data_IF_236578591933
#
_entry.id   IF_236578591933
#
_cell.length_a   1.000
_cell.length_b   1.000
_cell.length_c   1.000
_cell.angle_alpha   90.00
_cell.angle_beta   90.00
_cell.angle_gamma   90.00
#
_symmetry.space_group_name_H-M   'P 1'
#
loop_
_entity.id
_entity.type
_entity.pdbx_description
1 polymer ?
#
# COMPACT_ATOMS: atom_id res chain seq x y z
N UNK A 1 -12.35 -0.02 3.12
CA UNK A 1 -11.60 -0.55 4.27
C UNK A 1 -10.48 0.01 3.67
N UNK A 2 -9.80 0.07 4.64
CA UNK A 2 -8.20 0.45 4.38
C UNK A 2 -7.33 -1.06 4.79
N UNK A 3 -6.46 -0.97 3.40
CA UNK A 3 -5.08 -2.34 3.81
C UNK A 3 -4.34 -1.58 3.68
N UNK A 4 -3.22 -2.22 4.82
CA UNK A 4 -1.95 -1.57 5.29
C UNK A 4 -1.13 -2.97 4.55
N UNK A 5 -0.84 -2.87 3.12
CA UNK A 5 0.10 -3.56 2.87
C UNK A 5 1.99 -3.06 3.01
N UNK A 6 2.26 -4.22 3.83
CA UNK A 6 3.79 -4.05 3.93
C UNK A 6 4.95 -5.35 3.93
N UNK A 7 6.14 -5.22 3.35
CA UNK A 7 6.96 -6.21 2.80
C UNK A 7 8.63 -5.66 3.66
N UNK A 8 8.86 -7.01 3.94
CA UNK A 8 10.71 -7.17 4.77
C UNK A 8 11.30 -7.90 4.24
N UNK A 9 11.89 -7.47 3.38
CA UNK A 9 12.98 -8.05 2.60
C UNK A 9 14.31 -8.24 3.75
N UNK A 10 14.30 -9.39 4.56
CA UNK A 10 15.69 -9.48 4.71
C UNK A 10 15.40 -10.51 6.22
N UNK A 11 16.30 -10.57 7.58
CA UNK A 11 15.67 -11.48 8.31
C UNK A 11 14.54 -11.68 9.15
N UNK A 12 13.96 -12.79 9.74
CA UNK A 12 12.43 -12.29 9.96
C UNK A 12 12.08 -12.09 10.85
N UNK A 13 12.92 -12.31 12.11
CA UNK A 13 13.01 -11.65 13.17
C UNK A 13 13.28 -10.06 13.32
N UNK A 14 13.76 -9.30 12.70
CA UNK A 14 14.01 -8.36 12.29
C UNK A 14 12.87 -7.80 11.64
N UNK A 15 12.53 -8.41 10.41
CA UNK A 15 11.15 -7.89 10.19
C UNK A 15 9.98 -7.87 10.72
N UNK A 16 9.49 -8.57 11.91
CA UNK A 16 8.09 -8.80 12.89
C UNK A 16 8.97 -7.50 13.53
N UNK A 17 10.06 -7.20 14.54
CA UNK A 17 9.86 -6.14 15.41
C UNK A 17 9.67 -4.54 14.08
N UNK A 18 10.29 -4.62 13.12
CA UNK A 18 9.83 -3.74 11.78
C UNK A 18 8.59 -3.18 11.87
N UNK A 19 7.90 -3.97 11.56
CA UNK A 19 6.48 -4.22 11.39
C UNK A 19 5.65 -4.16 12.41
N UNK A 20 6.28 -4.42 13.35
CA UNK A 20 5.11 -3.82 14.65
C UNK A 20 4.11 -2.79 15.29
N UNK A 21 5.42 -1.39 14.87
CA UNK A 21 4.72 -0.12 15.17
C UNK A 21 3.09 -0.04 13.91
N UNK A 22 3.49 -0.60 12.74
CA UNK A 22 2.44 -0.80 11.73
C UNK A 22 1.01 -1.80 12.14
N UNK A 23 1.37 -3.38 12.43
CA UNK A 23 0.53 -3.43 13.10
C UNK A 23 -0.12 -3.28 14.22
N UNK A 24 0.13 -2.04 14.93
CA UNK A 24 0.14 -1.90 16.25
C UNK A 24 -0.95 -0.36 15.63
N UNK A 25 -1.51 0.14 14.55
CA UNK A 25 -2.47 0.89 14.33
C UNK A 25 -3.47 0.48 14.26
N UNK A 26 -4.56 0.84 14.84
CA UNK A 26 -6.05 0.85 15.29
C UNK A 26 -6.04 -0.45 15.66
N UNK A 27 -7.45 -1.02 15.35
CA UNK A 27 -7.55 -2.96 15.47
C UNK A 27 -8.21 -3.09 14.08
N UNK A 28 -7.01 -4.26 13.61
CA UNK A 28 -7.48 -4.44 12.09
C UNK A 28 -8.50 -5.44 12.08
N UNK A 29 -9.49 -5.51 10.92
CA UNK A 29 -9.87 -6.73 10.76
C UNK A 29 -9.40 -8.17 10.27
N UNK A 30 -8.16 -7.85 9.81
CA UNK A 30 -7.43 -9.26 9.58
C UNK A 30 -5.71 -8.50 9.91
N UNK A 31 -5.53 -9.60 10.60
CA UNK A 31 -3.81 -9.40 10.43
C UNK A 31 -3.44 -10.50 10.06
N UNK A 32 -3.14 -10.56 8.35
CA UNK A 32 -2.21 -11.76 7.43
C UNK A 32 -0.77 -11.34 7.34
N UNK A 33 -0.09 -10.90 8.01
CA UNK A 33 1.32 -10.68 8.29
C UNK A 33 1.96 -11.50 8.44
N UNK A 34 3.05 -12.19 7.67
CA UNK A 34 3.73 -13.11 7.97
C UNK A 34 4.96 -13.67 6.87
N UNK A 35 5.70 -14.90 7.10
CA UNK A 35 6.52 -15.17 6.40
C UNK A 35 6.08 -15.21 5.24
N UNK A 36 6.59 -15.20 4.03
CA UNK A 36 5.66 -15.40 2.65
C UNK A 36 6.97 -15.60 1.49
N UNK A 37 7.13 -16.39 0.82
CA UNK A 37 8.17 -16.59 -0.36
C UNK A 37 7.95 -15.11 -1.48
N UNK A 38 9.08 -14.61 -1.40
CA UNK A 38 8.77 -13.01 -2.07
C UNK A 38 8.31 -13.16 -3.30
N UNK A 39 7.96 -14.14 -3.93
CA UNK A 39 7.20 -14.35 -5.42
C UNK A 39 5.48 -14.44 -4.88
N UNK A 40 5.39 -14.58 -3.58
CA UNK A 40 4.19 -14.84 -3.29
C UNK A 40 3.56 -13.77 -2.93
N UNK A 41 3.88 -13.25 -1.87
CA UNK A 41 4.15 -11.23 -1.69
C UNK A 41 3.59 -10.39 -3.41
N UNK A 42 4.73 -10.98 -4.37
CA UNK A 42 4.66 -9.84 -5.45
C UNK A 42 3.35 -10.84 -6.61
N UNK A 43 2.68 -11.55 -6.08
CA UNK A 43 1.81 -11.72 -6.82
C UNK A 43 -0.02 -11.38 -6.07
N UNK A 44 0.61 -11.23 -4.75
CA UNK A 44 -0.65 -10.98 -3.90
C UNK A 44 -1.82 -9.82 -3.94
N UNK A 45 -1.11 -9.34 -5.22
CA UNK A 45 -2.41 -8.23 -5.83
C UNK A 45 -2.82 -8.09 -7.29
N UNK A 46 -2.81 -9.91 -7.86
CA UNK A 46 -2.77 -10.46 -9.18
C UNK A 46 -4.27 -10.36 -9.44
N UNK A 47 -4.94 -10.97 -8.06
CA UNK A 47 -6.95 -10.99 -8.40
C UNK A 47 -7.75 -9.49 -8.77
N UNK A 48 -6.36 -7.72 -8.31
CA UNK A 48 -6.77 -6.96 -8.27
C UNK A 48 -7.43 -6.54 -9.76
N UNK A 49 -6.23 -7.35 -10.91
CA UNK A 49 -5.90 -7.01 -12.31
C UNK A 49 -6.07 -8.25 -13.63
N UNK A 50 -7.30 -8.72 -12.64
CA UNK A 50 -7.56 -10.19 -13.64
C UNK A 50 -8.09 -9.78 -15.07
N UNK A 51 -7.80 -10.47 -16.16
CA UNK A 51 -8.34 -10.46 -17.41
C UNK A 51 -10.10 -9.84 -17.37
N UNK A 52 -9.94 -9.05 -18.45
CA UNK A 52 -11.71 -8.55 -18.59
C UNK A 52 -11.85 -7.35 -17.64
N UNK A 53 -10.84 -6.85 -16.75
CA UNK A 53 -10.64 -5.53 -16.00
C UNK A 53 -10.93 -4.37 -17.16
N UNK A 54 -12.09 -3.27 -16.86
CA UNK A 54 -11.53 -2.16 -17.76
C UNK A 54 -11.10 -0.90 -16.81
N UNK A 55 -9.59 -0.84 -16.51
CA UNK A 55 -8.83 -0.05 -15.86
C UNK A 55 -8.47 1.32 -16.20
N UNK A 56 -8.73 2.85 -15.67
CA UNK A 56 -8.49 3.89 -15.97
C UNK A 56 -7.96 4.51 -14.65
N UNK A 57 -6.37 5.07 -14.52
CA UNK A 57 -5.66 5.46 -13.52
C UNK A 57 -5.43 6.57 -13.54
N UNK A 58 -5.42 7.80 -12.55
CA UNK A 58 -4.96 8.61 -12.27
C UNK A 58 -3.99 8.82 -11.35
N UNK A 59 -2.28 9.62 -11.28
CA UNK A 59 -1.49 9.30 -10.71
C UNK A 59 -1.33 10.87 -9.84
N UNK A 60 -0.60 10.70 -9.07
CA UNK A 60 0.33 12.60 -8.92
C UNK A 60 1.44 11.68 -7.93
N UNK A 61 2.31 12.61 -8.04
CA UNK A 61 3.26 12.36 -7.13
C UNK A 61 3.42 13.13 -6.00
N UNK A 62 3.75 13.80 -5.01
CA UNK A 62 3.93 14.55 -3.77
C UNK A 62 4.36 14.09 -2.73
N UNK A 63 4.96 14.92 -2.10
CA UNK A 63 6.57 14.74 -1.13
C UNK A 63 6.15 14.29 0.31
N UNK A 64 4.71 14.79 0.91
CA UNK A 64 4.05 14.85 1.91
C UNK A 64 2.18 14.22 1.96
N UNK A 65 2.11 12.79 2.81
CA UNK A 65 0.40 13.17 3.12
C UNK A 65 0.09 14.30 4.04
N UNK A 66 -0.70 15.02 3.50
CA UNK A 66 -0.98 16.12 4.73
C UNK A 66 -2.08 15.78 5.21
N UNK A 67 -2.60 16.50 5.88
CA UNK A 67 -3.72 16.78 6.39
C UNK A 67 -5.32 17.14 5.34
N UNK A 68 -4.84 17.56 4.34
CA UNK A 68 -5.66 17.87 3.57
C UNK A 68 -6.12 17.05 2.33
N UNK A 69 -5.02 16.44 1.77
CA UNK A 69 -4.25 15.26 1.57
C UNK A 69 -5.25 13.41 2.05
N UNK A 70 -5.03 13.96 3.15
CA UNK A 70 -5.83 12.57 4.21
C UNK A 70 -7.62 12.77 4.00
N UNK A 71 -8.07 14.07 3.77
CA UNK A 71 -9.59 14.64 4.10
C UNK A 71 -10.08 14.58 2.75
N UNK A 72 -9.75 14.61 1.70
CA UNK A 72 -9.96 14.72 0.04
C UNK A 72 -10.04 13.52 -0.24
N UNK A 73 -9.04 12.35 0.50
CA UNK A 73 -8.73 11.27 0.08
C UNK A 73 -10.05 10.16 0.86
N UNK A 74 -10.25 10.55 1.86
CA UNK A 74 -11.25 9.68 2.69
C UNK A 74 -12.79 10.13 2.39
N UNK A 75 -12.56 11.09 1.69
CA UNK A 75 -14.20 11.75 0.73
C UNK A 75 -14.27 10.99 0.02
N UNK A 76 -13.19 11.06 -1.18
CA UNK A 76 -13.16 10.11 -1.96
C UNK A 76 -13.20 9.06 -1.88
N UNK A 77 -12.62 8.23 -1.00
CA UNK A 77 -13.03 6.85 -0.46
C UNK A 77 -14.24 6.57 -0.60
N UNK A 78 -15.41 7.24 -0.22
CA UNK A 78 -16.56 6.92 0.68
C UNK A 78 -17.51 7.09 -0.37
N UNK A 79 -16.70 7.71 -1.62
CA UNK A 79 -17.86 8.36 -3.29
C UNK A 79 -17.51 7.52 -4.37
N UNK A 80 -16.72 6.41 -4.07
CA UNK A 80 -15.90 5.52 -5.33
C UNK A 80 -16.85 4.63 -6.34
N UNK A 81 -17.08 4.81 -7.73
CA UNK A 81 -18.29 4.52 -8.31
C UNK A 81 -18.28 3.05 -8.43
N UNK A 82 -17.42 2.19 -8.00
CA UNK A 82 -17.49 0.75 -7.62
C UNK A 82 -16.68 0.02 -6.90
N UNK A 83 -17.11 -1.22 -6.51
CA UNK A 83 -16.23 -1.78 -5.65
C UNK A 83 -15.19 -2.41 -5.98
N UNK A 84 -14.12 -2.52 -7.10
CA UNK A 84 -13.33 -2.72 -7.86
C UNK A 84 -12.37 -1.03 -8.23
N UNK A 85 -12.57 -0.35 -7.39
CA UNK A 85 -12.12 1.29 -7.47
C UNK A 85 -11.54 1.22 -6.36
N UNK A 86 -9.91 1.60 -6.09
CA UNK A 86 -9.34 2.06 -4.96
C UNK A 86 -8.53 3.21 -4.94
N UNK A 87 -8.03 4.12 -4.23
CA UNK A 87 -7.15 5.24 -4.04
C UNK A 87 -5.75 4.08 -3.30
N UNK A 88 -4.53 4.43 -4.07
CA UNK A 88 -3.41 3.63 -4.01
C UNK A 88 -2.10 4.47 -3.90
N UNK A 89 -1.63 4.76 -2.27
CA UNK A 89 0.06 5.23 -2.05
C UNK A 89 0.38 4.35 -2.04
N UNK A 90 1.56 4.41 -3.01
CA UNK A 90 3.24 4.12 -2.70
C UNK A 90 4.20 4.92 -2.44
N UNK A 91 4.39 4.49 -1.39
CA UNK A 91 5.74 4.97 -0.70
C UNK A 91 7.00 4.87 -1.07
N UNK A 92 7.50 5.96 -1.91
CA UNK A 92 8.76 5.41 -2.94
C UNK A 92 9.62 6.00 -2.01
N UNK A 93 10.85 5.45 -1.99
CA UNK A 93 12.01 6.69 -1.17
C UNK A 93 13.40 5.70 -0.85
N UNK A 94 14.07 5.72 -0.02
CA UNK A 94 14.88 4.91 0.67
C UNK A 94 15.79 4.60 -0.96
N UNK A 95 16.04 3.46 -1.44
CA UNK A 95 17.10 3.73 -2.83
C UNK A 95 17.01 4.40 -3.80
N UNK A 96 15.62 4.41 -4.13
CA UNK A 96 15.42 4.74 -5.21
C UNK A 96 15.35 6.79 -5.32
N UNK A 97 15.04 7.15 -3.78
CA UNK A 97 15.39 8.32 -3.79
C UNK A 97 16.86 9.04 -3.22
N UNK A 98 17.54 8.38 -3.72
CA UNK A 98 19.22 8.31 -3.25
C UNK A 98 19.68 8.60 -4.50
N UNK A 99 19.13 8.45 -5.68
CA UNK A 99 19.60 8.37 -7.03
C UNK A 99 19.54 10.04 -7.19
N UNK A 100 20.80 11.06 -7.50
CA UNK A 100 20.41 12.17 -8.06
C UNK A 100 19.38 12.31 -9.58
N UNK A 101 18.81 13.45 -9.41
CA UNK A 101 17.95 13.73 -10.75
C UNK A 101 19.23 14.10 -11.96
N UNK A 102 18.43 13.57 -13.31
CA UNK A 102 19.32 13.84 -14.18
C UNK A 102 19.49 15.46 -14.71
#
# INVERSE_FOLDING_TARGET
VLVLAMCYCGDAQAGEKATQKLRAIGTPIADVVGLNPFTGWQQAFDPLLAPGARNYWKSHDFTELSDGVIEVTTEAIARLPGPECEIFFGHVGGAAGRVEAD
#
